data_IF_078798049749
#
_entry.id   IF_078798049749
#
_cell.length_a   1.000
_cell.length_b   1.000
_cell.length_c   1.000
_cell.angle_alpha   90.00
_cell.angle_beta   90.00
_cell.angle_gamma   90.00
#
_symmetry.space_group_name_H-M   'P 1'
#
loop_
_entity.id
_entity.type
_entity.pdbx_description
1 polymer ?
#
# COMPACT_ATOMS: atom_id res chain seq x y z
N UNK A 1 26.05 11.18 9.17
CA UNK A 1 26.22 11.33 7.83
C UNK A 1 27.81 11.18 7.60
N UNK A 2 28.14 9.81 7.02
CA UNK A 2 29.38 10.29 7.09
C UNK A 2 29.81 9.48 5.67
N UNK A 3 28.99 9.11 4.46
CA UNK A 3 29.19 8.67 3.21
C UNK A 3 28.94 9.88 2.20
N UNK A 4 30.62 10.20 1.72
CA UNK A 4 30.86 11.35 0.26
C UNK A 4 29.97 11.18 -0.86
N UNK A 5 29.06 9.69 -0.60
CA UNK A 5 29.20 9.14 -2.22
C UNK A 5 27.15 9.56 -2.08
N UNK A 6 26.97 9.83 -0.60
CA UNK A 6 25.05 10.01 -0.33
C UNK A 6 24.94 10.85 -0.83
N UNK A 7 25.63 12.22 -1.16
CA UNK A 7 24.47 13.26 -1.93
C UNK A 7 25.57 13.46 -2.92
N UNK A 8 24.10 14.04 -4.15
CA UNK A 8 24.59 14.97 -5.31
C UNK A 8 25.36 16.08 -5.48
N UNK A 9 26.41 15.54 -5.84
CA UNK A 9 27.56 17.17 -5.58
C UNK A 9 26.69 18.52 -6.54
N UNK A 10 25.61 18.14 -7.72
CA UNK A 10 25.39 19.37 -8.84
C UNK A 10 23.82 19.57 -8.39
N UNK A 11 22.99 18.80 -7.67
CA UNK A 11 21.42 18.63 -7.45
C UNK A 11 21.11 18.95 -6.09
N UNK A 12 22.24 18.45 -5.14
CA UNK A 12 22.34 18.40 -3.59
C UNK A 12 21.47 17.00 -3.60
N UNK A 13 20.81 16.37 -4.35
CA UNK A 13 19.96 15.28 -3.92
C UNK A 13 20.84 13.99 -2.89
N UNK A 14 20.11 13.44 -2.13
CA UNK A 14 20.52 12.30 -1.45
C UNK A 14 20.55 11.42 -2.18
N UNK A 15 20.99 10.63 -2.86
CA UNK A 15 21.28 9.40 -3.41
C UNK A 15 21.43 8.15 -2.99
N UNK A 16 21.37 8.27 -1.26
CA UNK A 16 21.39 6.64 -1.09
C UNK A 16 20.64 7.01 0.17
N UNK A 17 18.96 6.54 0.45
CA UNK A 17 18.06 6.59 1.59
C UNK A 17 18.33 4.95 2.32
N UNK A 18 18.61 5.71 3.49
CA UNK A 18 18.48 4.55 4.71
C UNK A 18 17.31 4.27 4.84
N UNK A 19 16.80 2.95 5.63
CA UNK A 19 16.08 2.58 7.23
C UNK A 19 14.66 2.81 5.94
N UNK A 20 14.19 2.63 4.60
CA UNK A 20 13.58 2.38 4.15
C UNK A 20 12.61 4.31 3.57
N UNK A 21 13.37 5.19 4.03
CA UNK A 21 13.26 6.75 3.21
C UNK A 21 13.51 6.55 1.50
N UNK A 22 12.58 7.91 1.49
CA UNK A 22 12.54 8.21 0.12
C UNK A 22 12.26 9.81 0.04
N UNK A 23 12.42 10.37 -1.19
CA UNK A 23 12.55 12.01 -1.07
C UNK A 23 13.91 12.51 -2.14
N UNK A 24 14.09 13.22 -2.40
CA UNK A 24 15.26 13.68 -2.77
C UNK A 24 16.50 14.25 -1.59
N UNK A 25 15.53 14.69 -0.17
CA UNK A 25 16.22 14.22 1.28
C UNK A 25 15.84 13.14 2.44
N UNK A 26 15.53 12.23 1.05
CA UNK A 26 15.12 11.02 2.08
C UNK A 26 13.67 11.63 3.45
N UNK A 27 13.03 12.03 3.06
CA UNK A 27 12.20 12.86 3.74
C UNK A 27 10.76 12.15 3.85
N UNK A 28 10.56 11.40 3.45
CA UNK A 28 9.42 10.48 3.62
C UNK A 28 9.52 8.95 3.42
N UNK A 29 8.50 8.15 3.84
CA UNK A 29 8.89 6.62 4.09
C UNK A 29 8.70 6.19 2.38
N UNK A 30 9.22 5.29 1.94
CA UNK A 30 9.08 4.60 0.65
C UNK A 30 7.59 3.81 0.59
N UNK A 31 7.43 3.89 -0.79
CA UNK A 31 6.02 3.13 -0.86
C UNK A 31 6.25 1.83 -0.18
N UNK A 32 5.15 1.31 0.13
CA UNK A 32 4.58 -0.16 0.80
C UNK A 32 5.02 -0.10 2.51
N UNK A 33 5.97 1.45 2.85
CA UNK A 33 6.24 2.17 4.14
C UNK A 33 5.44 3.28 4.62
N UNK A 34 5.21 3.41 6.05
CA UNK A 34 4.02 4.74 6.54
C UNK A 34 5.45 4.94 7.82
N UNK A 35 4.98 5.97 8.65
CA UNK A 35 5.60 6.63 9.70
C UNK A 35 6.51 8.11 9.42
N UNK A 36 7.74 8.22 10.53
CA UNK A 36 7.96 9.03 10.40
C UNK A 36 9.23 9.30 9.78
N UNK A 37 9.93 9.63 8.45
CA UNK A 37 10.85 9.60 8.45
C UNK A 37 12.16 10.41 8.33
N UNK A 38 12.00 11.44 9.16
CA UNK A 38 12.78 12.63 9.70
C UNK A 38 13.38 12.14 11.28
N UNK A 39 12.30 12.80 12.50
CA UNK A 39 12.66 12.81 13.90
C UNK A 39 12.66 11.47 14.10
N UNK A 40 11.48 9.96 13.69
CA UNK A 40 11.90 9.04 14.31
C UNK A 40 12.58 8.24 13.50
N UNK A 41 12.93 8.08 12.31
CA UNK A 41 13.23 7.53 11.64
C UNK A 41 13.08 6.14 11.30
N UNK A 42 11.56 5.63 11.64
CA UNK A 42 10.25 4.93 11.67
C UNK A 42 9.85 4.18 10.59
N UNK A 43 10.13 4.26 9.11
CA UNK A 43 9.76 3.77 8.14
C UNK A 43 9.54 2.48 8.46
N UNK A 44 8.06 2.08 9.03
CA UNK A 44 7.65 0.31 8.76
C UNK A 44 6.43 0.22 7.96
N UNK A 45 7.04 -1.42 7.22
CA UNK A 45 6.12 -1.49 6.72
C UNK A 45 4.87 -1.75 6.27
N UNK A 46 3.97 -1.95 5.07
CA UNK A 46 2.70 -1.42 5.76
C UNK A 46 2.14 -2.93 5.74
N UNK A 47 1.12 -3.44 6.51
CA UNK A 47 0.16 -4.76 6.58
C UNK A 47 -0.39 -4.85 5.54
N UNK A 48 -0.67 -4.50 4.35
CA UNK A 48 -1.56 -4.09 3.23
C UNK A 48 -1.03 -5.44 2.24
N UNK A 49 -2.47 -6.36 1.70
CA UNK A 49 -2.22 -7.44 1.11
C UNK A 49 -1.99 -6.61 -0.41
N UNK A 50 -0.84 -7.02 -1.10
CA UNK A 50 -0.30 -6.28 -2.81
C UNK A 50 -1.17 -6.73 -3.19
N UNK A 51 -2.26 -7.89 -3.33
CA UNK A 51 -2.78 -8.13 -4.11
C UNK A 51 -4.31 -6.95 -4.31
N UNK A 52 -5.15 -7.11 -3.02
CA UNK A 52 -5.73 -6.17 -2.71
C UNK A 52 -5.72 -4.72 -2.68
N UNK A 53 -4.31 -4.17 -2.44
CA UNK A 53 -4.34 -2.46 -2.49
C UNK A 53 -3.21 -2.16 -3.37
N UNK A 54 -3.39 -0.81 -3.59
CA UNK A 54 -2.27 -0.09 -3.96
C UNK A 54 -1.16 0.35 -3.46
N UNK A 55 -1.13 0.83 -2.67
CA UNK A 55 -0.09 1.50 -1.10
C UNK A 55 -0.88 1.46 0.21
N UNK A 56 -0.16 2.23 0.84
CA UNK A 56 -0.84 2.72 2.42
C UNK A 56 -0.36 4.15 2.19
N UNK A 57 -1.14 4.45 2.98
CA UNK A 57 -1.44 6.30 3.50
C UNK A 57 -0.07 6.26 4.06
N UNK A 58 1.39 7.08 4.25
CA UNK A 58 2.54 7.70 4.61
C UNK A 58 2.13 7.84 6.41
N UNK A 59 1.24 8.25 6.74
CA UNK A 59 0.62 9.06 8.03
C UNK A 59 0.43 8.13 8.52
N UNK A 60 -0.40 6.94 8.22
CA UNK A 60 -0.86 5.93 9.32
C UNK A 60 -0.91 4.22 8.87
N UNK A 61 -0.66 4.41 7.89
CA UNK A 61 -0.02 2.76 7.65
C UNK A 61 -1.89 2.28 6.85
N UNK A 62 -2.39 2.83 7.07
CA UNK A 62 -3.76 2.22 6.20
C UNK A 62 -3.52 2.24 4.97
N UNK A 63 -4.31 0.89 4.56
CA UNK A 63 -4.14 0.11 3.29
C UNK A 63 -5.76 1.47 2.21
N UNK A 64 -4.90 1.21 1.14
CA UNK A 64 -5.66 2.11 -0.14
C UNK A 64 -5.96 0.63 -1.28
N UNK A 65 -6.94 0.49 -0.36
CA UNK A 65 -7.99 -0.88 -1.01
C UNK A 65 -7.84 -0.54 -2.34
N UNK A 66 -7.74 -1.36 -4.02
CA UNK A 66 -8.02 -1.71 -5.15
C UNK A 66 -9.85 -1.79 -4.61
N UNK A 67 -9.97 -1.39 -6.30
CA UNK A 67 -11.84 -1.58 -6.29
C UNK A 67 -12.71 -2.69 -5.95
N UNK A 68 -13.73 -2.55 -5.17
CA UNK A 68 -14.14 -3.55 -4.83
C UNK A 68 -13.41 -4.71 -3.80
N UNK A 69 -12.64 -4.17 -3.14
CA UNK A 69 -11.72 -4.66 -1.95
C UNK A 69 -11.99 -4.27 -0.59
N UNK A 70 -12.15 -4.86 0.34
CA UNK A 70 -12.18 -4.62 1.63
C UNK A 70 -11.36 -5.14 3.19
N UNK A 71 -11.88 -4.81 3.87
CA UNK A 71 -10.80 -5.72 4.82
C UNK A 71 -9.35 -4.34 5.51
N UNK A 72 -8.92 -4.34 6.61
CA UNK A 72 -8.53 -3.63 6.93
C UNK A 72 -6.83 -3.63 6.13
N UNK A 73 -6.37 -4.60 5.70
CA UNK A 73 -5.62 -5.24 5.14
C UNK A 73 -5.56 -5.38 4.04
N UNK A 74 -6.83 -4.83 3.17
CA UNK A 74 -7.69 -5.12 1.54
C UNK A 74 -7.26 -6.61 0.91
N UNK A 75 -7.83 -7.90 1.82
CA UNK A 75 -7.68 -8.69 2.05
C UNK A 75 -8.21 -9.80 1.35
N UNK A 76 -9.36 -9.03 0.57
CA UNK A 76 -10.92 -9.78 0.47
C UNK A 76 -11.54 -9.02 -0.48
N UNK A 77 -12.90 -9.63 -1.14
CA UNK A 77 -13.83 -8.92 -2.33
C UNK A 77 -15.28 -8.38 -1.27
N UNK A 78 -15.36 -7.08 -1.58
CA UNK A 78 -16.09 -6.59 -0.63
C UNK A 78 -17.50 -7.28 -0.92
N UNK A 79 -18.86 -7.64 -0.72
CA UNK A 79 -20.05 -8.42 -0.53
C UNK A 79 -20.82 -8.08 -2.24
N UNK A 80 -21.18 -9.67 -2.89
CA UNK A 80 -21.48 -9.56 -3.91
C UNK A 80 -20.47 -9.46 -5.34
N UNK A 81 -19.25 -9.36 -4.62
CA UNK A 81 -17.87 -9.43 -5.96
C UNK A 81 -16.92 -10.37 -5.44
N UNK A 82 -16.29 -10.36 -6.88
CA UNK A 82 -15.17 -12.04 -6.59
C UNK A 82 -14.24 -11.88 -7.25
N UNK A 83 -12.99 -12.61 -7.63
CA UNK A 83 -12.23 -13.01 -8.17
C UNK A 83 -10.80 -12.05 -7.26
N UNK A 84 -10.99 -12.05 -6.04
CA UNK A 84 -9.57 -11.95 -4.93
C UNK A 84 -8.41 -12.63 -5.69
N UNK A 85 -8.22 -13.72 -6.20
CA UNK A 85 -7.35 -14.90 -6.06
C UNK A 85 -6.40 -14.64 -7.44
N UNK A 86 -7.17 -13.79 -8.37
CA UNK A 86 -6.11 -13.56 -9.56
C UNK A 86 -5.59 -11.92 -9.64
N UNK A 87 -5.54 -12.07 -8.31
CA UNK A 87 -4.48 -10.52 -8.18
C UNK A 87 -4.48 -9.18 -9.20
N UNK A 88 -5.76 -8.91 -10.13
CA UNK A 88 -5.71 -8.51 -11.38
C UNK A 88 -6.51 -6.84 -10.93
N UNK A 89 -6.03 -6.22 -10.45
CA UNK A 89 -6.52 -4.77 -10.38
C UNK A 89 -7.67 -4.83 -9.60
N UNK A 90 -8.11 -6.01 -8.72
CA UNK A 90 -9.41 -5.68 -7.43
C UNK A 90 -10.75 -6.68 -7.81
N UNK A 91 -11.41 -6.47 -7.53
CA UNK A 91 -12.89 -7.74 -7.23
C UNK A 91 -13.74 -7.27 -8.37
N UNK A 92 -13.97 -8.14 -9.33
CA UNK A 92 -15.38 -8.02 -10.27
C UNK A 92 -16.96 -8.36 -9.95
N UNK A 93 -17.91 -7.39 -9.94
CA UNK A 93 -19.46 -7.49 -9.26
C UNK A 93 -19.81 -8.76 -9.83
N UNK A 94 -20.92 -9.15 -8.81
CA UNK A 94 -21.66 -10.50 -9.18
C UNK A 94 -22.49 -10.08 -10.10
N UNK A 95 -22.42 -9.94 -11.44
CA UNK A 95 -23.93 -9.92 -12.06
C UNK A 95 -24.77 -10.89 -11.99
N UNK A 96 -25.46 -11.37 -10.68
CA UNK A 96 -26.84 -12.10 -10.01
C UNK A 96 -27.63 -11.50 -10.54
N UNK A 97 -28.76 -12.40 -11.62
CA UNK A 97 -29.91 -11.70 -11.71
C UNK A 97 -31.22 -11.97 -10.45
N UNK A 98 -32.22 -11.22 -10.50
CA UNK A 98 -32.83 -10.73 -9.70
C UNK A 98 -33.63 -12.37 -8.84
N UNK A 99 -33.65 -13.37 -9.42
CA UNK A 99 -33.67 -14.08 -8.82
C UNK A 99 -33.19 -14.94 -7.95
N UNK A 100 -31.71 -14.31 -7.76
CA UNK A 100 -30.16 -15.09 -7.17
C UNK A 100 -30.43 -14.11 -5.49
N UNK A 101 -30.66 -15.58 -4.39
CA UNK A 101 -30.40 -15.12 -2.61
C UNK A 101 -28.80 -14.92 -2.77
N UNK A 102 -28.44 -13.47 -2.80
CA UNK A 102 -26.99 -13.16 -2.07
C UNK A 102 -26.93 -13.67 -1.01
N UNK A 103 -26.37 -15.19 -0.61
CA UNK A 103 -26.00 -15.55 0.59
C UNK A 103 -24.46 -15.86 0.73
N UNK A 104 -23.45 -14.59 -0.09
CA UNK A 104 -22.27 -14.50 0.11
C UNK A 104 -21.75 -14.43 1.32
N UNK A 105 -22.04 -14.99 2.47
CA UNK A 105 -21.02 -15.18 3.85
C UNK A 105 -19.81 -15.60 3.53
N UNK A 106 -18.69 -15.13 2.71
CA UNK A 106 -17.08 -15.41 3.43
C UNK A 106 -16.87 -15.21 4.45
N UNK A 107 -16.21 -16.44 5.30
CA UNK A 107 -15.95 -16.59 6.39
C UNK A 107 -13.95 -15.91 6.57
#
# INVERSE_FOLDING_TARGET
MTNPRSCDRFTGDCLICERHTAGSRCEYCQDWYWGDAITQKNCQQCSCNRCGSVSCYKENGFCQCKPNVVGQDCDRCAQNTWGFDFCSGGCRDCECGAGAVSSQSHN
#
